data_IF_950062434573
#
_entry.id   IF_950062434573
#
_cell.length_a   1.000
_cell.length_b   1.000
_cell.length_c   1.000
_cell.angle_alpha   90.00
_cell.angle_beta   90.00
_cell.angle_gamma   90.00
#
_symmetry.space_group_name_H-M   'P 1'
#
loop_
_entity.id
_entity.type
_entity.pdbx_description
1 polymer ?
#
# COMPACT_ATOMS: atom_id res chain seq x y z
N UNK A 1 -14.30 -8.94 5.09
CA UNK A 1 -12.88 -9.08 5.72
C UNK A 1 -11.36 -9.25 4.90
N UNK A 2 -11.84 -10.31 3.63
CA UNK A 2 -10.57 -10.64 2.94
C UNK A 2 -10.24 -9.54 1.74
N UNK A 3 -11.44 -8.81 1.39
CA UNK A 3 -11.42 -7.91 0.09
C UNK A 3 -11.39 -6.47 0.75
N UNK A 4 -11.54 -6.71 1.98
CA UNK A 4 -10.94 -5.26 2.95
C UNK A 4 -9.76 -5.26 2.57
N UNK A 5 -8.48 -6.50 3.24
CA UNK A 5 -7.49 -6.35 3.61
C UNK A 5 -6.48 -6.58 1.79
N UNK A 6 -7.47 -6.56 1.10
CA UNK A 6 -6.98 -6.97 -0.63
C UNK A 6 -7.24 -5.53 -0.88
N UNK A 7 -7.62 -4.75 -0.52
CA UNK A 7 -8.03 -3.56 -1.54
C UNK A 7 -6.39 -2.61 -1.71
N UNK A 8 -6.85 -2.44 -2.94
CA UNK A 8 -5.18 -1.64 -3.48
C UNK A 8 -4.61 -0.64 -2.38
N UNK A 9 -5.54 0.40 -1.82
CA UNK A 9 -4.34 1.43 -0.89
C UNK A 9 -4.00 0.29 0.65
N UNK A 10 -4.80 -0.36 1.33
CA UNK A 10 -4.32 -1.19 2.20
C UNK A 10 -2.82 -1.97 1.68
N UNK A 11 -3.12 -2.27 0.73
CA UNK A 11 -1.68 -3.47 0.31
C UNK A 11 -0.59 -2.14 -0.33
N UNK A 12 -0.71 -1.19 -0.80
CA UNK A 12 0.47 0.00 -0.96
C UNK A 12 0.30 0.40 0.31
N UNK A 13 -0.19 0.68 1.40
CA UNK A 13 0.37 1.04 2.83
C UNK A 13 1.28 -0.32 3.65
N UNK A 14 0.94 -1.35 3.35
CA UNK A 14 1.42 -2.57 4.21
C UNK A 14 2.96 -2.26 3.55
N UNK A 15 2.69 -2.46 2.33
CA UNK A 15 4.50 -2.37 1.61
C UNK A 15 5.40 -1.36 1.54
N UNK A 16 4.67 0.26 1.70
CA UNK A 16 5.00 0.99 1.83
C UNK A 16 5.70 1.08 3.04
N UNK A 17 5.27 1.16 4.38
CA UNK A 17 5.62 0.70 6.16
C UNK A 17 6.36 -0.35 5.92
N UNK A 18 6.17 -1.81 5.28
CA UNK A 18 7.51 -2.52 5.54
C UNK A 18 8.54 -2.22 5.04
N UNK A 19 8.65 -1.44 3.65
CA UNK A 19 10.10 -1.04 2.61
C UNK A 19 10.58 -0.14 4.02
N UNK A 20 9.65 0.86 4.14
CA UNK A 20 10.09 2.25 4.79
C UNK A 20 10.28 2.54 6.28
N UNK A 21 9.56 1.62 6.92
CA UNK A 21 9.12 1.47 8.38
C UNK A 21 8.30 2.55 8.44
N UNK A 22 8.78 2.82 10.12
CA UNK A 22 7.85 3.76 10.45
C UNK A 22 7.77 5.38 9.88
N UNK A 23 6.34 5.72 9.44
CA UNK A 23 6.45 6.80 8.69
C UNK A 23 5.00 7.92 9.37
N UNK A 24 5.09 8.94 8.54
CA UNK A 24 3.78 10.34 8.79
C UNK A 24 3.07 10.04 8.02
N UNK A 25 2.00 10.52 8.31
CA UNK A 25 0.86 10.80 7.00
C UNK A 25 0.96 11.34 5.90
N UNK A 26 2.03 12.19 5.90
CA UNK A 26 2.73 12.79 4.62
C UNK A 26 3.52 12.64 3.60
N UNK A 27 4.20 11.69 4.55
CA UNK A 27 5.21 10.90 3.90
C UNK A 27 4.61 9.55 3.27
N UNK A 28 3.39 8.64 4.02
CA UNK A 28 2.51 7.78 3.45
C UNK A 28 2.02 8.11 2.08
N UNK A 29 1.54 9.45 1.73
CA UNK A 29 0.62 10.24 0.68
C UNK A 29 1.63 10.12 -0.03
N UNK A 30 2.67 10.67 -0.02
CA UNK A 30 4.15 10.84 -0.69
C UNK A 30 4.21 9.65 -1.66
N UNK A 31 4.94 9.22 -0.84
CA UNK A 31 5.14 6.81 -1.37
C UNK A 31 4.07 6.79 -2.39
N UNK A 32 2.75 6.99 -1.97
CA UNK A 32 1.59 5.92 -3.02
C UNK A 32 1.22 6.77 -3.58
N UNK A 33 1.76 6.25 -4.79
CA UNK A 33 1.08 7.38 -6.16
C UNK A 33 -0.47 7.38 -5.85
N UNK A 34 -1.07 8.87 -6.41
CA UNK A 34 -2.38 8.52 -6.82
C UNK A 34 -3.71 8.04 -5.31
N UNK A 35 -2.91 8.50 -4.17
CA UNK A 35 -3.92 8.01 -3.13
C UNK A 35 -3.90 9.34 -2.90
N UNK A 36 -5.54 9.76 -3.09
CA UNK A 36 -6.33 10.59 -2.02
C UNK A 36 -6.15 10.98 -0.35
N UNK A 37 -5.89 11.86 0.05
CA UNK A 37 -6.14 12.07 1.53
C UNK A 37 -7.06 11.38 1.89
N UNK A 38 -8.27 11.00 1.25
CA UNK A 38 -9.92 10.67 2.10
C UNK A 38 -9.42 9.09 1.76
N UNK A 39 -8.58 8.35 0.68
CA UNK A 39 -8.52 6.95 0.93
C UNK A 39 -7.88 6.53 2.04
N UNK A 40 -6.56 7.18 2.12
CA UNK A 40 -5.17 7.09 2.81
C UNK A 40 -5.90 6.75 4.00
N UNK A 41 -6.94 8.07 4.62
CA UNK A 41 -7.50 8.27 5.99
C UNK A 41 -8.27 6.90 6.42
N UNK A 42 -8.64 6.92 5.47
CA UNK A 42 -9.83 5.43 5.31
C UNK A 42 -9.13 4.23 5.80
N UNK A 43 -7.92 3.81 4.73
CA UNK A 43 -7.40 2.23 4.45
C UNK A 43 -6.65 2.35 5.78
N UNK A 44 -6.17 3.62 5.97
CA UNK A 44 -4.88 3.49 7.72
C UNK A 44 -6.09 3.28 8.55
N UNK A 45 -7.04 3.78 8.81
CA UNK A 45 -8.01 3.43 9.81
C UNK A 45 -9.01 1.76 9.84
N UNK A 46 -8.76 1.11 9.00
CA UNK A 46 -8.67 0.25 8.45
C UNK A 46 -8.20 -0.90 9.54
N UNK A 47 -6.51 -0.45 8.68
CA UNK A 47 -5.68 -1.46 8.99
C UNK A 47 -5.18 -1.05 10.75
N UNK A 48 -5.64 0.01 11.39
CA UNK A 48 -5.51 -0.16 12.79
C UNK A 48 -7.06 -0.43 13.11
N UNK A 49 -7.86 -0.69 13.04
CA UNK A 49 -8.80 -1.65 13.25
C UNK A 49 -8.72 -3.30 13.46
N UNK A 50 -8.09 -3.29 12.30
CA UNK A 50 -7.54 -4.50 12.30
C UNK A 50 -6.15 -4.88 12.61
N UNK A 51 -5.61 -4.68 14.25
CA UNK A 51 -4.55 -4.57 14.14
C UNK A 51 -3.50 -4.95 13.75
N UNK A 52 -2.99 -4.37 12.15
CA UNK A 52 -2.08 -4.29 11.31
C UNK A 52 -1.27 -2.91 11.68
N UNK A 53 -1.76 -1.79 11.53
CA UNK A 53 -0.84 -0.65 11.78
C UNK A 53 -1.19 -0.07 13.45
N UNK A 54 -0.06 0.15 13.93
CA UNK A 54 -0.01 0.78 15.15
C UNK A 54 -0.13 2.90 14.53
N UNK A 55 -0.88 3.13 15.39
CA UNK A 55 -0.57 4.70 14.98
C UNK A 55 -0.24 5.67 16.26
N UNK A 56 1.32 6.02 16.49
CA UNK A 56 1.32 6.14 17.58
C UNK A 56 1.51 7.86 17.87
N UNK A 57 1.35 9.00 18.91
CA UNK A 57 1.35 10.29 18.96
C UNK A 57 2.34 10.17 19.45
N UNK A 58 3.09 10.97 18.81
CA UNK A 58 4.42 11.46 19.90
C UNK A 58 4.27 12.79 20.53
N UNK A 59 4.41 13.41 21.84
CA UNK A 59 3.76 14.52 22.33
C UNK A 59 5.15 15.10 22.17
N UNK A 60 5.47 16.06 21.01
CA UNK A 60 6.07 16.66 20.71
C UNK A 60 5.68 18.45 20.53
N UNK A 61 6.53 19.13 20.20
CA UNK A 61 6.18 20.82 19.91
C UNK A 61 6.72 21.25 18.52
N UNK A 62 5.79 20.92 17.09
CA UNK A 62 4.78 20.74 17.10
C UNK A 62 4.42 18.83 16.90
N UNK A 63 3.55 18.36 17.99
CA UNK A 63 3.00 17.07 17.79
C UNK A 63 2.72 16.13 16.68
N UNK A 64 3.61 15.20 16.68
CA UNK A 64 3.93 14.19 15.56
C UNK A 64 3.58 12.81 15.45
N UNK A 65 2.26 12.83 14.39
CA UNK A 65 1.81 11.52 13.95
C UNK A 65 2.57 10.44 13.59
N UNK A 66 2.98 9.05 14.31
CA UNK A 66 3.45 8.30 13.37
C UNK A 66 2.87 7.00 12.77
N UNK A 67 3.01 5.90 11.86
CA UNK A 67 2.29 5.00 11.69
C UNK A 67 3.61 3.63 11.73
N UNK A 68 3.37 2.36 11.96
CA UNK A 68 4.43 1.40 11.74
C UNK A 68 3.02 0.02 11.76
N UNK A 69 4.21 -0.75 11.44
CA UNK A 69 3.38 -2.24 11.28
C UNK A 69 3.39 -2.80 12.51
N UNK A 70 2.32 -3.22 13.06
CA UNK A 70 1.91 -4.26 14.02
C UNK A 70 2.94 -6.00 13.60
N UNK A 71 2.93 -6.69 14.28
CA UNK A 71 4.13 -8.21 14.30
C UNK A 71 2.56 -8.94 12.87
N UNK A 72 1.73 -8.88 13.29
CA UNK A 72 0.23 -8.85 12.26
C UNK A 72 0.34 -8.37 10.65
N UNK A 73 0.52 -7.11 10.76
CA UNK A 73 0.70 -6.43 9.46
C UNK A 73 2.28 -6.60 8.57
N UNK A 74 3.34 -6.75 9.61
CA UNK A 74 4.39 -7.24 9.19
C UNK A 74 4.50 -8.90 8.43
N UNK A 75 3.63 -9.74 9.10
CA UNK A 75 3.71 -11.31 8.40
C UNK A 75 2.68 -11.11 6.75
N UNK A 76 1.59 -10.47 7.01
CA UNK A 76 0.63 -10.17 5.97
C UNK A 76 1.30 -9.26 4.99
N UNK A 77 2.84 -8.17 5.09
CA UNK A 77 3.25 -7.17 3.99
C UNK A 77 4.75 -8.62 3.64
N UNK A 78 4.67 -9.66 4.54
CA UNK A 78 5.85 -10.46 3.93
C UNK A 78 5.05 -11.76 2.72
N UNK A 79 3.97 -12.08 2.46
CA UNK A 79 3.14 -12.57 2.06
C UNK A 79 2.98 -11.72 0.69
N UNK A 80 2.88 -10.27 0.44
CA UNK A 80 3.02 -9.67 -0.60
C UNK A 80 4.29 -9.23 -1.46
N UNK A 81 5.45 -9.36 -1.03
CA UNK A 81 6.31 -9.44 -1.10
C UNK A 81 6.83 -10.47 -2.79
N UNK A 82 6.42 -11.63 -1.99
CA UNK A 82 6.36 -12.50 -3.71
C UNK A 82 5.27 -12.09 -5.08
N UNK A 83 4.69 -11.22 -4.53
CA UNK A 83 4.07 -10.85 -5.76
C UNK A 83 4.43 -9.11 -6.47
N UNK A 84 5.15 -8.38 -5.54
CA UNK A 84 6.33 -7.27 -5.92
C UNK A 84 7.07 -8.28 -6.87
N UNK A 85 7.99 -8.86 -6.56
CA UNK A 85 8.96 -9.55 -6.85
C UNK A 85 8.29 -10.15 -8.32
N UNK A 86 7.28 -11.06 -8.09
CA UNK A 86 6.89 -11.63 -9.70
C UNK A 86 5.90 -10.96 -10.84
N UNK A 87 5.62 -9.04 -10.29
CA UNK A 87 4.95 -7.99 -10.71
C UNK A 87 6.25 -7.70 -11.72
N UNK A 88 7.76 -7.44 -10.97
CA UNK A 88 8.91 -6.69 -10.97
C UNK A 88 9.15 -7.51 -12.63
N UNK A 89 9.72 -8.72 -12.14
CA UNK A 89 10.11 -9.49 -13.74
C UNK A 89 8.77 -9.89 -14.70
N UNK A 90 7.83 -9.90 -13.97
CA UNK A 90 6.58 -10.11 -15.44
C UNK A 90 6.08 -8.30 -15.87
N UNK A 91 6.46 -7.58 -15.64
CA UNK A 91 6.36 -6.20 -15.73
C UNK A 91 6.12 -5.84 -17.81
N UNK A 92 7.24 -6.63 -18.62
CA UNK A 92 7.50 -6.24 -19.49
C UNK A 92 6.40 -7.32 -20.37
N UNK A 93 6.40 -8.71 -19.83
CA UNK A 93 5.51 -9.53 -20.43
C UNK A 93 3.62 -8.66 -20.20
N UNK A 94 3.43 -8.09 -18.92
CA UNK A 94 2.23 -7.56 -18.70
C UNK A 94 2.67 -6.40 -20.19
N UNK A 95 3.47 -5.76 -19.96
CA UNK A 95 2.89 -4.81 -20.90
C UNK A 95 2.76 -4.94 -22.49
N UNK A 96 3.67 -6.05 -22.99
CA UNK A 96 3.54 -6.64 -24.46
C UNK A 96 2.03 -7.03 -24.44
N UNK A 97 1.03 -7.82 -23.20
CA UNK A 97 0.23 -8.20 -23.78
C UNK A 97 -1.26 -7.06 -23.64
N UNK A 98 -0.57 -6.15 -23.15
CA UNK A 98 -1.83 -5.10 -22.93
C UNK A 98 -1.26 -3.91 -24.43
N UNK A 99 -0.18 -4.09 -24.58
CA UNK A 99 -0.61 -3.04 -26.46
C UNK A 99 -0.76 -4.28 -27.00
N UNK A 100 -1.14 -5.51 -26.92
CA UNK A 100 -1.40 -6.34 -28.28
C UNK A 100 -3.19 -6.48 -27.81
N UNK A 101 -3.28 -6.53 -26.79
CA UNK A 101 -5.01 -6.32 -26.59
C UNK A 101 -5.50 -5.08 -27.01
N UNK A 102 -4.83 -4.38 -26.61
CA UNK A 102 -5.33 -2.77 -27.33
C UNK A 102 -5.01 -2.29 -28.80
N UNK A 103 -4.00 -2.79 -30.04
CA UNK A 103 -4.33 -3.02 -31.01
C UNK A 103 -5.25 -3.74 -31.41
N UNK A 104 -5.46 -4.95 -30.71
CA UNK A 104 -6.62 -6.12 -31.31
C UNK A 104 -7.80 -5.43 -31.50
N UNK A 105 -8.06 -3.99 -30.16
CA UNK A 105 -9.53 -3.43 -30.33
C UNK A 105 -9.51 -2.19 -30.78
N UNK A 106 -8.68 -1.57 -31.05
CA UNK A 106 -8.71 -0.02 -31.73
C UNK A 106 -9.38 0.23 -32.42
N UNK A 107 -9.68 -0.70 -33.60
CA UNK A 107 -10.75 -1.07 -35.11
C UNK A 107 -11.98 -1.51 -34.59
N UNK A 108 -12.31 -0.83 -33.84
CA UNK A 108 -13.88 -0.76 -33.35
C UNK A 108 -14.67 0.36 -32.83
#
# INVERSE_FOLDING_TARGET
MFAELADKWSMLILMDLALCGPQRFSELQRGIDGVSRKMLTQSLRSLERSGLVLRTVHPETPPRVVYDLLPLGRELAALLAPIGRWTERCTGRIVAAREEFDAAHAEG
#
